data_IF_374234668110
#
_entry.id   IF_374234668110
#
_cell.length_a   1.000
_cell.length_b   1.000
_cell.length_c   1.000
_cell.angle_alpha   90.00
_cell.angle_beta   90.00
_cell.angle_gamma   90.00
#
_symmetry.space_group_name_H-M   'P 1'
#
loop_
_entity.id
_entity.type
_entity.pdbx_description
1 polymer ?
#
# COMPACT_ATOMS: atom_id res chain seq x y z
N UNK A 1 -33.81 -13.89 2.48
CA UNK A 1 -32.36 -13.67 2.14
C UNK A 1 -31.72 -12.40 2.23
N UNK A 2 -30.34 -12.50 2.67
CA UNK A 2 -29.99 -11.50 3.45
C UNK A 2 -29.17 -11.42 2.14
N UNK A 3 -29.94 -9.46 1.65
CA UNK A 3 -29.33 -8.70 0.09
C UNK A 3 -27.78 -8.62 0.66
N UNK A 4 -27.01 -9.14 0.61
CA UNK A 4 -25.13 -8.54 0.15
C UNK A 4 -25.25 -7.05 -0.30
N UNK A 5 -24.66 -6.13 0.70
CA UNK A 5 -24.14 -4.70 -0.44
C UNK A 5 -23.38 -5.58 -1.12
N UNK A 6 -23.67 -4.90 -2.70
CA UNK A 6 -23.32 -5.04 -3.33
C UNK A 6 -21.67 -4.01 -3.80
N UNK A 7 -20.58 -4.27 -3.41
CA UNK A 7 -19.30 -3.34 -3.15
C UNK A 7 -19.31 -2.32 -3.75
N UNK A 8 -19.93 -1.18 -4.28
CA UNK A 8 -20.06 0.17 -4.90
C UNK A 8 -18.52 0.30 -5.07
N UNK A 9 -18.27 0.36 -6.17
CA UNK A 9 -16.69 1.12 -6.95
C UNK A 9 -15.84 0.70 -5.87
N UNK A 10 -15.11 -0.12 -6.22
CA UNK A 10 -13.18 -0.65 -6.47
C UNK A 10 -12.88 0.20 -7.04
N UNK A 11 -12.97 1.65 -6.36
CA UNK A 11 -11.26 2.13 -7.29
C UNK A 11 -10.22 1.35 -7.07
N UNK A 12 -9.86 0.62 -8.49
CA UNK A 12 -8.68 0.50 -8.68
C UNK A 12 -7.62 1.12 -8.10
N UNK A 13 -6.64 0.60 -7.12
CA UNK A 13 -5.63 1.33 -6.75
C UNK A 13 -4.42 0.79 -6.97
N UNK A 14 -4.00 0.89 -8.19
CA UNK A 14 -2.94 0.08 -8.57
C UNK A 14 -1.71 0.77 -8.26
N UNK A 15 -1.31 -0.59 -7.77
CA UNK A 15 0.43 -0.66 -6.63
C UNK A 15 1.46 -0.99 -7.30
N UNK A 16 2.41 -0.72 -7.94
CA UNK A 16 3.19 -1.00 -8.93
C UNK A 16 4.46 -1.50 -7.85
N UNK A 17 4.85 -2.51 -8.27
CA UNK A 17 5.58 -3.13 -7.11
C UNK A 17 7.17 -3.34 -8.07
N UNK A 18 8.55 -2.69 -7.55
CA UNK A 18 9.76 -2.79 -8.08
C UNK A 18 10.54 -3.21 -6.88
N UNK A 19 11.79 -4.03 -7.43
CA UNK A 19 13.06 -4.86 -7.14
C UNK A 19 13.90 -4.52 -7.90
N UNK A 20 15.14 -3.96 -7.10
CA UNK A 20 15.83 -3.60 -7.19
C UNK A 20 15.82 -2.28 -8.18
N UNK A 21 15.34 -1.80 -8.47
CA UNK A 21 14.60 -0.50 -9.44
C UNK A 21 13.84 -1.25 -10.71
N UNK A 22 13.76 -2.64 -10.40
CA UNK A 22 13.02 -2.73 -11.89
C UNK A 22 11.76 -3.32 -11.69
N UNK A 23 10.86 -3.14 -12.58
CA UNK A 23 9.22 -3.19 -11.78
C UNK A 23 9.05 -4.81 -12.33
N UNK A 24 8.83 -5.21 -11.20
CA UNK A 24 8.21 -6.23 -10.78
C UNK A 24 7.28 -6.90 -11.65
N UNK A 25 5.89 -6.06 -10.57
CA UNK A 25 4.73 -6.23 -10.82
C UNK A 25 3.74 -5.24 -11.02
N UNK A 26 2.68 -4.86 -11.84
CA UNK A 26 1.54 -4.09 -11.24
C UNK A 26 0.19 -4.97 -10.73
N UNK A 27 -0.28 -4.03 -9.67
CA UNK A 27 -1.28 -4.49 -8.79
C UNK A 27 -2.29 -4.23 -8.92
N UNK A 28 -3.58 -4.47 -8.36
CA UNK A 28 -4.96 -3.25 -9.26
C UNK A 28 -4.83 -2.72 -8.01
N UNK A 29 -5.11 -3.48 -6.47
CA UNK A 29 -4.84 -3.28 -4.99
C UNK A 29 -3.65 -3.38 -4.03
N UNK A 30 -3.40 -3.13 -2.99
CA UNK A 30 -2.83 -2.97 -1.93
C UNK A 30 -2.99 -4.92 -1.51
N UNK A 31 -4.56 -5.45 -1.37
CA UNK A 31 -4.18 -6.54 -1.10
C UNK A 31 -3.49 -7.42 -1.60
N UNK A 32 -4.15 -7.28 -3.08
CA UNK A 32 -2.77 -8.19 -4.39
C UNK A 32 -1.67 -7.98 -4.20
N UNK A 33 -1.03 -6.86 -4.32
CA UNK A 33 0.28 -6.06 -3.80
C UNK A 33 0.94 -7.06 -2.83
N UNK A 34 -0.08 -6.89 -1.73
CA UNK A 34 0.66 -7.86 -0.22
C UNK A 34 0.68 -9.29 -0.33
N UNK A 35 -0.71 -10.00 -1.34
CA UNK A 35 -0.32 -11.54 -1.71
C UNK A 35 0.76 -11.80 -2.79
N UNK A 36 1.11 -11.07 -3.63
CA UNK A 36 1.99 -11.14 -4.58
C UNK A 36 3.51 -11.03 -3.74
N UNK A 37 3.75 -9.92 -2.93
CA UNK A 37 4.99 -10.03 -1.96
C UNK A 37 5.28 -11.24 -1.24
N UNK A 38 4.24 -11.34 -0.51
CA UNK A 38 4.39 -12.85 0.39
C UNK A 38 4.76 -14.15 -0.52
N UNK A 39 4.12 -14.57 -1.66
CA UNK A 39 4.28 -15.43 -2.82
C UNK A 39 6.14 -15.24 -3.21
N UNK A 40 6.12 -14.19 -3.64
CA UNK A 40 7.59 -13.87 -4.68
C UNK A 40 8.86 -14.22 -3.70
N UNK A 41 8.34 -13.16 -1.72
CA UNK A 41 9.46 -13.08 -1.44
C UNK A 41 9.58 -14.67 -0.41
N UNK A 42 8.53 -15.46 -0.12
CA UNK A 42 8.63 -16.17 0.73
C UNK A 42 8.15 -15.64 2.21
N UNK A 43 8.05 -14.55 2.63
CA UNK A 43 7.66 -13.74 3.55
C UNK A 43 6.50 -14.70 4.71
N UNK A 44 6.26 -14.33 5.50
CA UNK A 44 5.31 -14.88 6.21
C UNK A 44 4.17 -13.93 6.53
N UNK A 45 4.37 -12.55 6.43
CA UNK A 45 3.43 -11.46 6.36
C UNK A 45 3.58 -10.68 4.45
N UNK A 46 2.14 -10.17 5.07
CA UNK A 46 1.73 -9.54 3.99
C UNK A 46 2.49 -8.18 3.52
N UNK A 47 2.99 -7.48 4.63
CA UNK A 47 3.57 -6.46 4.63
C UNK A 47 3.15 -5.29 4.24
N UNK A 48 1.76 -5.38 4.39
CA UNK A 48 0.56 -4.03 3.91
C UNK A 48 1.43 -2.26 4.68
N UNK A 49 1.75 -2.55 5.82
CA UNK A 49 2.07 -1.37 6.36
C UNK A 49 3.53 -1.07 5.36
N UNK A 50 4.65 -1.50 5.25
CA UNK A 50 5.50 -1.19 4.30
C UNK A 50 4.73 -1.25 2.91
N UNK A 51 4.18 -1.42 2.43
CA UNK A 51 3.43 -1.15 1.09
C UNK A 51 2.97 0.41 0.65
N UNK A 52 2.46 0.63 1.80
CA UNK A 52 1.64 1.69 2.24
C UNK A 52 2.31 2.53 2.37
N UNK A 53 3.48 2.58 3.54
CA UNK A 53 4.77 3.80 3.47
C UNK A 53 5.29 3.87 2.59
N UNK A 54 5.95 2.71 1.71
CA UNK A 54 6.26 3.07 0.53
C UNK A 54 6.08 3.98 -0.80
N UNK A 55 4.44 3.51 -1.01
CA UNK A 55 3.94 4.57 -1.96
C UNK A 55 3.45 5.46 -1.69
N UNK A 56 3.14 5.94 -0.44
CA UNK A 56 2.96 7.24 0.38
C UNK A 56 4.13 8.29 0.61
N UNK A 57 4.97 7.86 1.39
CA UNK A 57 5.87 8.54 1.59
C UNK A 57 7.66 7.89 0.95
N UNK A 58 7.46 7.20 0.20
CA UNK A 58 8.68 6.85 -0.74
C UNK A 58 9.95 5.78 0.19
N UNK A 59 9.07 5.11 1.26
CA UNK A 59 10.08 4.09 2.21
C UNK A 59 10.06 2.74 1.40
N UNK A 60 11.51 2.66 1.02
CA UNK A 60 11.46 1.40 0.72
C UNK A 60 11.43 0.14 1.48
N UNK A 61 11.79 -0.80 1.09
CA UNK A 61 11.52 -2.08 2.00
C UNK A 61 12.90 -3.30 1.52
N UNK A 62 13.57 -3.36 2.05
CA UNK A 62 14.98 -4.18 2.21
C UNK A 62 14.14 -5.90 2.77
N UNK A 63 14.59 -6.69 1.93
CA UNK A 63 14.08 -8.17 2.31
C UNK A 63 14.86 -9.13 1.52
N UNK A 64 15.95 -10.26 2.26
CA UNK A 64 16.78 -10.81 1.99
C UNK A 64 17.26 -10.87 0.46
N UNK A 65 18.28 -8.99 0.99
CA UNK A 65 19.39 -8.75 0.15
C UNK A 65 18.83 -7.63 -1.29
N UNK A 66 17.25 -8.21 -1.62
CA UNK A 66 16.78 -7.59 -2.23
C UNK A 66 16.00 -5.94 -1.94
N UNK A 67 16.01 -5.02 -2.38
CA UNK A 67 15.40 -3.50 -2.12
C UNK A 67 14.21 -3.23 -2.92
N UNK A 68 12.74 -3.35 -2.35
CA UNK A 68 11.73 -3.40 -2.57
C UNK A 68 11.52 -1.80 -2.46
N UNK A 69 10.50 -1.10 -3.70
CA UNK A 69 10.18 0.18 -3.50
C UNK A 69 8.62 0.10 -4.10
N UNK A 70 7.78 0.99 -3.92
CA UNK A 70 6.15 0.82 -3.99
C UNK A 70 6.24 2.17 -4.63
N UNK A 71 5.28 2.23 -5.55
CA UNK A 71 4.12 3.60 -6.25
C UNK A 71 3.02 2.86 -6.42
N UNK A 72 2.10 4.09 -6.98
CA UNK A 72 0.96 4.31 -7.07
C UNK A 72 0.62 5.72 -7.76
N UNK A 73 -0.71 5.53 -8.37
CA UNK A 73 -1.46 6.87 -8.73
C UNK A 73 -0.93 8.31 -8.02
N UNK A 74 -0.89 9.11 -8.39
CA UNK A 74 -0.07 10.17 -7.75
C UNK A 74 -1.21 11.25 -6.99
N UNK A 75 -2.37 11.61 -7.75
CA UNK A 75 -3.70 11.47 -7.24
C UNK A 75 -4.15 10.93 -5.71
N UNK A 76 -4.54 9.80 -5.96
CA UNK A 76 -4.67 8.81 -4.78
C UNK A 76 -3.52 8.69 -3.52
N UNK A 77 -1.89 8.70 -3.88
CA UNK A 77 -1.09 9.28 -2.90
C UNK A 77 -1.32 10.30 -1.86
N UNK A 78 -1.24 11.57 -3.12
CA UNK A 78 -1.74 12.73 -2.29
C UNK A 78 -2.73 12.56 -0.95
N UNK A 79 -4.03 12.68 -1.73
CA UNK A 79 -5.23 12.34 -1.17
C UNK A 79 -4.47 11.26 0.29
N UNK A 80 -4.42 10.31 -0.26
CA UNK A 80 -4.50 9.27 1.57
C UNK A 80 -2.99 10.19 1.97
N UNK A 81 -2.34 10.61 1.69
CA UNK A 81 -0.99 10.95 2.59
C UNK A 81 -1.83 12.15 3.59
N UNK A 82 -2.73 12.94 2.43
CA UNK A 82 -3.48 14.05 3.80
C UNK A 82 -4.37 13.57 5.02
N UNK A 83 -5.11 12.52 4.02
CA UNK A 83 -6.14 11.78 5.33
C UNK A 83 -5.11 11.44 6.73
N UNK A 84 -4.04 10.56 5.87
CA UNK A 84 -3.09 10.08 7.78
C UNK A 84 -2.78 11.41 8.27
N UNK A 85 -2.31 12.42 7.54
CA UNK A 85 -1.78 13.77 8.50
C UNK A 85 -2.69 14.04 8.63
N UNK A 86 -3.73 14.43 8.67
CA UNK A 86 -5.39 14.88 9.51
C UNK A 86 -5.74 14.03 10.61
N UNK A 87 -5.52 12.83 10.35
CA UNK A 87 -5.62 11.94 11.84
C UNK A 87 -4.73 11.66 12.28
N UNK A 88 -3.20 11.91 12.43
CA UNK A 88 -2.11 12.35 13.10
C UNK A 88 -2.44 13.60 14.11
N UNK A 89 -3.17 14.65 13.20
CA UNK A 89 -3.06 15.87 13.79
C UNK A 89 -4.56 15.94 15.08
N UNK A 90 -5.49 14.92 14.65
CA UNK A 90 -6.69 14.86 15.57
C UNK A 90 -6.67 14.01 16.89
N UNK A 91 -5.54 12.65 16.76
CA UNK A 91 -5.03 11.97 17.81
C UNK A 91 -4.07 13.08 18.63
N UNK A 92 -3.18 13.68 18.54
CA UNK A 92 -2.38 14.97 19.07
C UNK A 92 -3.09 15.66 19.54
N UNK A 93 -4.33 16.82 19.08
CA UNK A 93 -5.10 17.21 19.56
C UNK A 93 -6.08 16.72 21.09
N UNK A 94 -6.63 15.31 20.48
CA UNK A 94 -7.48 14.28 21.59
C UNK A 94 -6.76 13.63 22.82
N UNK A 95 -5.16 14.33 23.01
CA UNK A 95 -4.26 13.79 23.76
C UNK A 95 -3.44 15.03 24.77
N UNK A 96 -4.43 15.75 24.64
CA UNK A 96 -3.67 17.08 25.10
C UNK A 96 -5.16 17.93 26.28
#
# INVERSE_FOLDING_TARGET
>A
MKKNPIQKDKIEKPVNIYKNSELLQECQSIQEAGRYLKIQTGDKYFRFAQIEKGYIYGDSWSFKGATYTFTTDENFRLKRKAELEDRQKEKFLSNK
#
